data_IF_612299025080
#
_entry.id   IF_612299025080
#
_cell.length_a   1.000
_cell.length_b   1.000
_cell.length_c   1.000
_cell.angle_alpha   90.00
_cell.angle_beta   90.00
_cell.angle_gamma   90.00
#
_symmetry.space_group_name_H-M   'P 1'
#
loop_
_entity.id
_entity.type
_entity.pdbx_description
1 polymer ?
#
# COMPACT_ATOMS: atom_id res chain seq x y z
N UNK A 1 9.13 -12.80 -4.24
CA UNK A 1 9.03 -14.14 -5.50
C UNK A 1 8.95 -13.52 -6.71
N UNK A 2 9.28 -14.26 -7.81
CA UNK A 2 8.70 -14.11 -9.42
C UNK A 2 8.00 -15.05 -9.59
N UNK A 3 6.84 -14.66 -9.90
CA UNK A 3 5.70 -15.46 -10.69
C UNK A 3 5.77 -15.70 -11.81
N UNK A 4 4.58 -16.69 -12.30
CA UNK A 4 4.63 -17.03 -13.89
C UNK A 4 2.66 -16.56 -14.02
N UNK A 5 2.10 -15.64 -14.85
CA UNK A 5 1.26 -14.61 -15.28
C UNK A 5 0.14 -15.93 -15.82
N UNK A 6 -0.54 -16.68 -15.45
CA UNK A 6 -1.00 -17.37 -15.80
C UNK A 6 -2.61 -17.37 -15.70
N UNK A 7 -3.38 -16.78 -14.71
CA UNK A 7 -4.54 -15.72 -14.19
C UNK A 7 -4.28 -14.47 -13.64
N UNK A 8 -5.38 -13.94 -14.01
CA UNK A 8 -5.75 -12.77 -13.67
C UNK A 8 -6.52 -12.40 -12.10
N UNK A 9 -6.43 -12.30 -11.57
CA UNK A 9 -7.27 -11.87 -10.02
C UNK A 9 -8.97 -11.53 -10.18
N UNK A 10 -9.80 -11.98 -9.38
CA UNK A 10 -10.97 -12.30 -9.73
C UNK A 10 -11.56 -12.37 -11.18
N UNK A 11 -10.67 -13.22 -11.82
CA UNK A 11 -10.80 -13.87 -13.42
C UNK A 11 -10.55 -15.74 -13.14
N UNK A 12 -10.13 -15.95 -12.26
CA UNK A 12 -10.04 -17.49 -11.57
C UNK A 12 -11.28 -18.09 -11.00
N UNK A 13 -11.77 -19.38 -11.83
CA UNK A 13 -12.76 -19.48 -11.52
C UNK A 13 -12.53 -21.03 -10.14
N UNK A 14 -11.78 -21.34 -10.17
CA UNK A 14 -10.85 -22.27 -9.08
C UNK A 14 -10.74 -21.38 -7.63
N UNK A 15 -10.46 -21.89 -6.78
CA UNK A 15 -9.87 -21.10 -5.75
C UNK A 15 -8.19 -21.64 -5.89
N UNK A 16 -7.35 -20.33 -5.79
CA UNK A 16 -6.13 -19.96 -5.47
C UNK A 16 -5.61 -20.49 -4.31
N UNK A 17 -4.01 -21.34 -4.20
CA UNK A 17 -3.39 -21.47 -3.12
C UNK A 17 -2.15 -20.88 -2.83
N UNK A 18 -1.79 -20.28 -3.98
CA UNK A 18 -0.84 -19.19 -4.05
C UNK A 18 -0.64 -18.12 -4.21
N UNK A 19 -1.04 -17.33 -3.25
CA UNK A 19 -1.18 -15.88 -2.51
C UNK A 19 0.11 -14.83 -2.62
N UNK A 20 0.98 -15.55 -2.87
CA UNK A 20 2.24 -14.89 -2.97
C UNK A 20 2.19 -14.32 -4.66
N UNK A 21 1.43 -15.40 -5.28
CA UNK A 21 1.54 -15.05 -6.86
C UNK A 21 0.14 -14.96 -7.55
N UNK A 22 -1.05 -14.62 -6.68
CA UNK A 22 -2.06 -14.36 -7.02
C UNK A 22 -2.66 -13.23 -5.76
N UNK A 23 -3.21 -12.02 -6.11
CA UNK A 23 -3.99 -11.25 -5.29
C UNK A 23 -5.28 -12.09 -4.97
N UNK A 24 -5.45 -12.41 -3.97
CA UNK A 24 -6.95 -12.57 -3.10
C UNK A 24 -6.78 -12.85 -1.85
N UNK A 25 -7.86 -12.25 -0.69
CA UNK A 25 -9.71 -12.43 -1.18
C UNK A 25 -9.40 -10.85 -2.21
N UNK A 26 -8.65 -9.86 -1.93
CA UNK A 26 -7.98 -8.57 -2.65
C UNK A 26 -7.79 -8.33 -3.73
N UNK A 27 -8.20 -9.27 -4.84
CA UNK A 27 -7.96 -8.84 -5.95
C UNK A 27 -8.69 -8.09 -7.22
N UNK A 28 -8.87 -7.27 -6.74
CA UNK A 28 -9.53 -5.91 -7.41
C UNK A 28 -8.31 -4.51 -6.74
N UNK A 29 -7.11 -3.78 -7.58
CA UNK A 29 -6.20 -2.78 -7.19
C UNK A 29 -7.40 -1.64 -7.47
N UNK A 30 -7.50 -0.94 -6.97
CA UNK A 30 -7.83 0.55 -7.19
C UNK A 30 -6.80 1.53 -6.78
N UNK A 31 -5.89 2.07 -8.08
CA UNK A 31 -5.64 3.66 -7.45
C UNK A 31 -6.61 5.08 -7.84
N UNK A 32 -6.37 4.88 -6.33
CA UNK A 32 -6.96 6.31 -6.07
C UNK A 32 -6.37 7.53 -5.98
N UNK A 33 -7.55 9.15 -6.54
CA UNK A 33 -6.49 10.22 -6.67
C UNK A 33 -7.56 11.33 -6.03
N UNK A 34 -6.84 12.57 -5.74
CA UNK A 34 -7.82 13.56 -5.57
C UNK A 34 -7.61 15.04 -6.08
N UNK A 35 -8.51 15.19 -6.19
CA UNK A 35 -8.39 16.72 -6.72
C UNK A 35 -9.07 17.41 -6.08
N UNK A 36 -8.08 18.45 -4.63
CA UNK A 36 -8.07 19.09 -3.88
C UNK A 36 -8.14 20.48 -3.73
N UNK A 37 -9.64 21.20 -4.45
CA UNK A 37 -9.70 22.70 -5.12
C UNK A 37 -9.84 23.39 -3.70
N UNK A 38 -9.76 23.29 -3.07
CA UNK A 38 -10.41 24.23 -1.79
C UNK A 38 -8.84 23.77 -0.36
N UNK A 39 -8.39 24.40 -0.14
CA UNK A 39 -7.07 24.44 0.37
C UNK A 39 -6.06 23.01 -0.54
N UNK A 40 -6.23 23.77 -1.94
CA UNK A 40 -5.49 22.91 -3.09
C UNK A 40 -3.88 22.38 -2.89
N UNK A 41 -4.01 21.13 -2.74
CA UNK A 41 -2.08 20.15 -2.56
C UNK A 41 -1.59 19.90 -4.01
N UNK A 42 -0.63 19.18 -3.79
CA UNK A 42 -0.21 19.31 -4.84
C UNK A 42 -0.15 20.43 -6.45
N UNK A 43 0.62 19.86 -7.31
CA UNK A 43 0.98 20.88 -8.72
C UNK A 43 -0.42 21.14 -9.11
N UNK A 44 -0.55 22.41 -9.81
CA UNK A 44 -2.32 22.81 -9.87
C UNK A 44 -2.49 21.88 -11.20
N UNK A 45 -1.59 21.30 -12.10
CA UNK A 45 -1.76 20.88 -13.04
C UNK A 45 -2.05 19.19 -13.17
N UNK A 46 -1.95 18.54 -11.96
CA UNK A 46 -2.34 17.26 -11.27
C UNK A 46 -3.20 16.89 -10.38
N UNK A 47 -3.56 15.66 -10.60
CA UNK A 47 -4.31 15.55 -9.49
C UNK A 47 -3.18 14.35 -8.42
N UNK A 48 -3.38 13.87 -7.29
CA UNK A 48 -2.54 13.82 -5.97
C UNK A 48 -3.24 12.31 -5.95
N UNK A 49 -1.88 11.72 -5.69
CA UNK A 49 -2.16 10.34 -5.27
C UNK A 49 -2.08 9.78 -3.89
N UNK A 50 -4.15 9.14 -3.08
CA UNK A 50 -4.10 9.22 -1.89
C UNK A 50 -3.49 8.28 -1.16
N UNK A 51 -4.09 6.79 -2.46
CA UNK A 51 -3.37 4.99 -2.39
C UNK A 51 -3.54 4.08 -3.21
N UNK A 52 -3.25 3.32 -2.61
CA UNK A 52 -3.74 1.85 -3.44
C UNK A 52 -4.40 0.49 -2.36
N UNK A 53 -5.91 0.54 -3.30
CA UNK A 53 -6.74 -0.27 -2.18
C UNK A 53 -6.90 -1.75 -2.73
N UNK A 54 -6.64 -2.68 -1.91
CA UNK A 54 -6.92 -4.34 -2.48
C UNK A 54 -8.84 -4.09 -2.22
N UNK A 55 -9.76 -3.94 -3.57
CA UNK A 55 -11.09 -4.92 -2.66
C UNK A 55 -11.32 -5.95 -3.36
N UNK A 56 -12.26 -6.92 -2.77
CA UNK A 56 -12.65 -8.31 -2.81
C UNK A 56 -13.25 -8.00 -4.43
N UNK A 57 -13.35 -9.07 -5.18
CA UNK A 57 -14.19 -9.15 -6.24
C UNK A 57 -15.45 -8.96 -6.05
N UNK A 58 -16.09 -8.89 -5.11
CA UNK A 58 -17.51 -8.13 -5.25
C UNK A 58 -17.67 -6.93 -4.65
N UNK A 59 -16.62 -6.33 -5.00
CA UNK A 59 -17.01 -5.05 -4.91
C UNK A 59 -16.47 -4.44 -2.99
N UNK A 60 -16.87 -5.86 -1.94
CA UNK A 60 -16.29 -5.24 -0.18
C UNK A 60 -14.93 -4.93 -0.77
N UNK A 61 -14.09 -4.93 0.96
CA UNK A 61 -13.41 -4.48 0.88
C UNK A 61 -12.33 -4.98 2.49
N UNK A 62 -11.44 -5.60 2.75
CA UNK A 62 -10.49 -5.51 3.85
C UNK A 62 -9.71 -4.54 4.51
N UNK A 63 -10.07 -4.07 5.62
CA UNK A 63 -9.21 -3.38 6.21
C UNK A 63 -8.34 -3.84 7.69
N UNK A 64 -6.91 -3.34 7.62
CA UNK A 64 -6.15 -3.37 8.65
C UNK A 64 -5.52 -5.11 8.88
N UNK A 65 -5.57 -5.49 7.87
CA UNK A 65 -5.04 -7.01 8.28
C UNK A 65 -4.04 -7.34 8.66
N UNK A 66 -3.23 -6.46 8.90
CA UNK A 66 -2.12 -6.83 9.61
C UNK A 66 -2.01 -5.62 11.30
N UNK A 67 -1.28 -6.01 12.21
CA UNK A 67 -1.04 -5.18 13.71
C UNK A 67 0.17 -4.37 12.89
N UNK A 68 0.88 -4.74 11.67
CA UNK A 68 2.09 -4.01 11.53
C UNK A 68 1.99 -3.14 10.80
N UNK A 69 2.22 -1.74 11.83
CA UNK A 69 2.33 -0.65 11.54
C UNK A 69 3.63 -0.20 10.43
N UNK A 70 3.71 -0.52 9.08
CA UNK A 70 5.08 0.23 7.98
C UNK A 70 5.31 1.60 8.35
N UNK A 71 6.47 1.46 9.04
CA UNK A 71 7.26 3.18 9.39
C UNK A 71 8.36 3.53 8.07
N UNK A 72 8.76 4.82 7.63
CA UNK A 72 9.34 5.32 7.18
C UNK A 72 11.21 5.03 6.90
N UNK A 73 11.72 4.71 8.30
CA UNK A 73 12.93 4.07 8.76
C UNK A 73 13.16 3.20 8.00
N UNK A 74 12.26 2.37 7.54
CA UNK A 74 12.17 1.17 6.52
C UNK A 74 12.78 1.50 5.60
N UNK A 75 12.14 2.40 4.72
CA UNK A 75 12.45 3.29 3.53
C UNK A 75 13.59 3.54 3.56
N UNK A 76 14.23 4.15 4.41
CA UNK A 76 15.67 5.05 4.93
C UNK A 76 16.86 3.53 4.94
N UNK A 77 16.30 2.94 5.32
CA UNK A 77 17.14 1.50 6.10
C UNK A 77 17.49 0.92 4.58
N UNK A 78 16.20 1.04 3.98
CA UNK A 78 16.25 -0.25 2.61
C UNK A 78 16.51 0.72 1.46
N UNK A 79 17.77 1.72 1.88
CA UNK A 79 18.27 2.67 0.77
C UNK A 79 17.03 3.96 -0.30
N UNK A 80 16.00 3.50 -0.09
CA UNK A 80 14.64 3.56 -0.90
C UNK A 80 14.73 5.59 -0.41
N UNK A 81 15.71 6.43 -0.87
CA UNK A 81 16.17 7.30 -0.36
C UNK A 81 14.98 7.98 -1.45
N UNK A 82 14.86 8.33 -2.38
CA UNK A 82 14.66 9.08 -3.53
C UNK A 82 13.20 8.86 -3.51
N UNK A 83 12.29 7.38 -2.67
CA UNK A 83 10.90 7.28 -2.30
C UNK A 83 11.01 8.10 -0.79
N UNK A 84 11.72 8.68 -0.05
CA UNK A 84 11.99 8.92 0.80
C UNK A 84 11.64 10.32 0.99
N UNK A 85 10.51 10.60 0.35
CA UNK A 85 9.26 12.13 0.84
C UNK A 85 7.99 11.62 1.64
N UNK A 86 8.59 10.43 2.30
CA UNK A 86 7.38 9.42 2.68
C UNK A 86 7.87 9.23 4.18
N UNK A 87 7.31 9.64 5.38
CA UNK A 87 6.45 8.95 6.62
C UNK A 87 7.33 8.00 7.79
N UNK A 88 7.79 9.09 8.67
CA UNK A 88 8.14 8.97 10.39
C UNK A 88 8.58 9.94 10.81
N UNK A 89 7.86 10.97 11.55
CA UNK A 89 8.30 11.32 12.45
C UNK A 89 7.14 12.31 13.53
N UNK A 90 6.92 11.68 15.00
CA UNK A 90 6.52 12.50 15.95
C UNK A 90 7.29 13.61 16.02
N UNK A 91 6.97 14.81 15.32
CA UNK A 91 6.85 15.89 16.10
C UNK A 91 7.17 17.23 14.95
N UNK A 92 6.24 17.79 14.85
CA UNK A 92 6.34 19.23 14.24
C UNK A 92 5.20 19.50 13.31
N UNK A 93 4.28 19.72 13.42
CA UNK A 93 2.97 20.29 12.01
C UNK A 93 3.16 19.96 10.35
N UNK A 94 1.94 19.37 10.08
CA UNK A 94 1.84 18.99 8.99
C UNK A 94 1.56 20.12 7.97
N UNK A 95 1.95 20.17 7.15
CA UNK A 95 0.63 20.67 5.61
C UNK A 95 -0.29 20.00 5.58
N UNK A 96 -1.55 20.58 5.24
CA UNK A 96 -2.68 20.16 5.34
C UNK A 96 -2.70 18.92 3.90
N UNK A 97 -2.72 17.99 3.85
CA UNK A 97 -2.87 16.88 2.76
C UNK A 97 -2.34 15.57 3.05
N UNK A 98 -0.69 15.35 2.71
CA UNK A 98 -0.21 14.71 2.57
C UNK A 98 1.22 14.46 3.58
N UNK A 99 1.29 14.04 4.58
CA UNK A 99 1.80 14.22 5.59
C UNK A 99 2.06 13.00 6.27
N UNK A 100 3.25 12.80 7.14
CA UNK A 100 3.16 10.78 8.04
C UNK A 100 2.40 9.93 7.87
N UNK A 101 1.91 10.82 8.75
CA UNK A 101 0.28 9.82 9.43
C UNK A 101 -0.42 9.54 8.62
N UNK A 102 -0.73 10.17 7.36
CA UNK A 102 -1.48 9.68 5.98
C UNK A 102 -0.84 8.78 5.71
N UNK A 103 0.10 8.35 4.98
CA UNK A 103 0.56 7.66 4.32
C UNK A 103 0.80 6.00 5.33
N UNK A 104 1.10 6.33 6.61
CA UNK A 104 0.77 5.41 7.50
C UNK A 104 -0.10 4.64 8.28
N UNK A 105 -1.63 5.66 7.59
CA UNK A 105 -3.05 5.46 8.08
C UNK A 105 -3.02 4.57 6.16
N UNK A 106 -2.83 4.62 5.51
CA UNK A 106 -2.69 3.75 3.93
C UNK A 106 -2.09 2.95 4.11
N UNK A 107 -0.72 2.51 4.32
CA UNK A 107 -0.72 1.34 4.84
C UNK A 107 -1.21 0.46 5.57
N UNK A 108 -1.04 1.38 6.70
CA UNK A 108 -2.03 0.10 8.02
C UNK A 108 -3.66 -0.56 7.80
N UNK A 109 -4.05 0.50 6.91
CA UNK A 109 -5.89 0.40 6.35
C UNK A 109 -5.62 -0.45 5.26
N UNK A 110 -4.99 -0.40 4.18
CA UNK A 110 -4.64 -0.79 2.99
C UNK A 110 -3.51 -1.85 2.83
N UNK A 111 -2.72 -1.22 2.47
CA UNK A 111 -1.14 -2.00 2.17
C UNK A 111 -1.40 -3.32 3.01
N UNK A 112 -1.52 -3.42 4.45
CA UNK A 112 -1.46 -4.72 4.94
C UNK A 112 -2.43 -5.67 4.49
N UNK A 113 -3.19 -5.29 3.56
CA UNK A 113 -4.92 -6.55 2.99
C UNK A 113 -4.21 -6.59 1.28
N UNK A 114 -3.13 -6.54 0.86
CA UNK A 114 -2.40 -6.76 -0.03
C UNK A 114 -1.67 -8.32 0.08
N UNK A 115 -2.33 -9.41 -0.33
CA UNK A 115 -1.80 -10.57 -0.29
C UNK A 115 -0.61 -11.14 -0.37
N UNK A 116 -0.19 -10.22 -1.60
CA UNK A 116 1.06 -10.46 -2.36
C UNK A 116 2.34 -9.88 -1.60
N UNK A 117 2.16 -9.08 -0.80
CA UNK A 117 3.43 -8.03 -0.13
C UNK A 117 3.28 -9.02 1.24
N UNK A 118 2.91 -10.15 1.69
CA UNK A 118 3.56 -10.93 2.75
C UNK A 118 4.76 -10.89 2.54
N UNK A 119 5.02 -10.96 4.20
CA UNK A 119 7.04 -11.02 4.22
C UNK A 119 7.09 -12.82 3.81
N UNK A 120 6.12 -13.26 4.06
CA UNK A 120 6.25 -14.95 3.81
C UNK A 120 6.59 -15.18 2.06
N UNK A 121 6.33 -14.04 1.40
CA UNK A 121 6.40 -13.98 -0.15
C UNK A 121 7.78 -14.14 -0.38
N UNK A 122 8.76 -13.17 0.39
CA UNK A 122 10.47 -12.56 -0.08
C UNK A 122 11.05 -14.14 0.58
N UNK A 123 11.83 -15.00 -0.65
CA UNK A 123 12.92 -15.64 -0.52
C UNK A 123 14.22 -15.13 0.98
N UNK A 124 14.08 -13.92 1.53
CA UNK A 124 14.97 -12.82 2.26
C UNK A 124 14.39 -12.04 2.78
N UNK A 125 13.25 -12.07 3.23
CA UNK A 125 12.78 -11.02 4.39
C UNK A 125 13.96 -10.86 5.61
N UNK A 126 13.89 -9.08 5.26
CA UNK A 126 14.46 -8.89 7.03
C UNK A 126 13.58 -7.80 7.07
N UNK A 127 12.97 -7.93 8.57
CA UNK A 127 12.39 -7.08 8.92
C UNK A 127 12.83 -5.91 9.70
N UNK A 128 13.18 -4.70 9.01
CA UNK A 128 13.32 -3.61 9.05
C UNK A 128 12.89 -3.55 10.70
N UNK A 129 13.92 -2.61 11.37
CA UNK A 129 13.98 -2.16 12.77
C UNK A 129 13.38 -0.53 12.46
N UNK A 130 12.58 0.09 13.15
CA UNK A 130 12.51 1.53 13.47
C UNK A 130 13.07 1.96 14.59
#
# INVERSE_FOLDING_TARGET
KACSLTTLSCHNTTAVADTCCFNAPGGQLLQTQFWDYDAATGPADSWTIPGLWPDNCDGTYQANCDSCTGSVALLTSAGETELLQVTCRRTGKPTPGWNASFREYEWAKHGTCISTLDPSCYASYTQGRG
#
